data_IF_488237380511
#
_entry.id   IF_488237380511
#
_cell.length_a   1.000
_cell.length_b   1.000
_cell.length_c   1.000
_cell.angle_alpha   90.00
_cell.angle_beta   90.00
_cell.angle_gamma   90.00
#
_symmetry.space_group_name_H-M   'P 1'
#
loop_
_entity.id
_entity.type
_entity.pdbx_description
1 polymer ?
#
# COMPACT_ATOMS: atom_id res chain seq x y z
N UNK A 1 -1.81 -7.13 3.69
CA UNK A 1 -0.87 -9.05 3.65
C UNK A 1 0.16 -8.14 2.36
N UNK A 2 1.05 -9.11 2.48
CA UNK A 2 2.65 -9.26 1.63
C UNK A 2 3.77 -8.90 1.64
N UNK A 3 5.03 -9.12 1.28
CA UNK A 3 6.36 -8.56 1.28
C UNK A 3 6.53 -7.46 1.64
N UNK A 4 5.26 -6.36 0.71
CA UNK A 4 5.67 -4.74 0.62
C UNK A 4 5.00 -4.32 2.18
N UNK A 5 4.67 -5.68 3.13
CA UNK A 5 4.73 -4.90 4.32
C UNK A 5 5.50 -5.08 5.94
N UNK A 6 6.10 -6.08 5.13
CA UNK A 6 7.00 -7.18 6.05
C UNK A 6 8.01 -5.69 6.95
N UNK A 7 8.91 -6.12 7.68
CA UNK A 7 9.55 -5.11 8.29
C UNK A 7 10.96 -5.78 7.86
N UNK A 8 11.24 -6.50 7.04
CA UNK A 8 12.48 -6.70 6.69
C UNK A 8 12.11 -7.70 5.34
N UNK A 9 13.41 -7.92 4.44
CA UNK A 9 13.33 -8.99 3.29
C UNK A 9 12.83 -8.07 1.93
N UNK A 10 12.58 -6.82 2.39
CA UNK A 10 12.62 -5.87 1.13
C UNK A 10 13.72 -5.50 0.83
N UNK A 11 14.04 -5.39 -0.69
CA UNK A 11 15.31 -5.30 -1.65
C UNK A 11 15.36 -3.42 -2.07
N UNK A 12 16.10 -2.50 -1.44
CA UNK A 12 15.79 -1.56 -2.08
C UNK A 12 16.11 -1.49 -3.70
N UNK A 13 15.92 -0.24 -4.33
CA UNK A 13 15.52 -0.24 -5.83
C UNK A 13 14.43 -1.62 -6.29
N UNK A 14 14.22 -2.75 -5.61
CA UNK A 14 13.37 -3.32 -6.56
C UNK A 14 12.00 -3.23 -6.09
N UNK A 15 10.91 -3.58 -7.21
CA UNK A 15 9.78 -3.61 -6.25
C UNK A 15 9.45 -4.41 -5.61
N UNK A 16 8.21 -3.82 -4.91
CA UNK A 16 7.34 -5.01 -3.79
C UNK A 16 6.37 -4.64 -3.79
N UNK A 17 5.34 -5.63 -3.44
CA UNK A 17 3.78 -5.36 -3.45
C UNK A 17 2.98 -6.35 -2.12
N UNK A 18 1.82 -5.45 -2.17
CA UNK A 18 1.34 -6.20 -0.82
C UNK A 18 -0.24 -5.68 -1.28
N UNK A 19 -0.70 -6.36 -0.89
CA UNK A 19 -2.49 -7.07 -1.41
C UNK A 19 -3.53 -5.92 0.28
N UNK A 20 -4.56 -5.36 -0.59
CA UNK A 20 -5.73 -4.93 0.36
C UNK A 20 -6.51 -5.97 0.01
N UNK A 21 -7.37 -6.46 1.02
CA UNK A 21 -8.14 -7.29 1.17
C UNK A 21 -9.54 -6.38 1.79
N UNK A 22 -10.84 -6.11 0.78
CA UNK A 22 -11.80 -5.29 1.46
C UNK A 22 -13.10 -5.99 1.12
N UNK A 23 -12.81 -7.31 1.36
CA UNK A 23 -14.22 -8.14 1.54
C UNK A 23 -15.21 -7.53 2.54
N UNK A 24 -14.95 -7.27 3.70
CA UNK A 24 -15.59 -6.51 5.09
C UNK A 24 -15.54 -5.46 5.05
N UNK A 25 -14.95 -4.68 4.42
CA UNK A 25 -14.90 -3.08 4.15
C UNK A 25 -15.86 -2.49 3.60
N UNK A 26 -17.21 -2.60 3.30
CA UNK A 26 -18.38 -2.00 2.56
C UNK A 26 -18.07 -1.34 0.99
N UNK A 27 -19.19 -0.76 0.87
CA UNK A 27 -18.62 -0.16 -0.31
C UNK A 27 -18.13 1.28 -0.32
N UNK A 28 -16.76 1.69 -0.60
CA UNK A 28 -16.02 2.65 -0.38
C UNK A 28 -15.31 2.80 -1.57
N UNK A 29 -14.68 3.96 -1.68
CA UNK A 29 -13.80 4.22 -2.22
C UNK A 29 -11.92 4.25 -1.46
N UNK A 30 -11.41 3.24 -2.46
CA UNK A 30 -9.95 2.77 -1.90
C UNK A 30 -9.15 4.08 -2.45
N UNK A 31 -8.57 4.36 -1.35
CA UNK A 31 -7.07 5.80 -1.75
C UNK A 31 -5.84 5.18 -0.72
N UNK A 32 -4.99 4.88 -1.81
CA UNK A 32 -3.71 4.33 -1.35
C UNK A 32 -2.89 5.69 -0.66
N UNK A 33 -2.01 5.79 0.38
CA UNK A 33 -1.08 7.00 0.30
C UNK A 33 0.28 6.34 1.32
N UNK A 34 1.32 6.34 0.67
CA UNK A 34 2.67 5.24 1.16
C UNK A 34 3.45 7.21 1.50
N UNK A 35 4.42 7.01 2.45
CA UNK A 35 5.31 7.45 3.14
C UNK A 35 6.23 7.08 3.22
N UNK A 36 7.33 7.73 3.01
CA UNK A 36 8.47 7.00 3.81
C UNK A 36 8.97 7.89 5.46
N UNK A 37 10.16 7.79 5.54
CA UNK A 37 10.05 7.94 7.02
C UNK A 37 10.67 9.59 7.43
N UNK A 38 10.63 10.05 5.99
CA UNK A 38 11.02 11.42 6.14
C UNK A 38 9.70 12.00 5.67
N UNK A 39 8.68 10.95 5.59
CA UNK A 39 7.21 12.06 5.30
C UNK A 39 7.06 12.01 3.57
N UNK A 40 8.32 12.12 2.68
CA UNK A 40 8.07 12.02 1.61
C UNK A 40 7.35 10.75 0.93
N UNK A 41 6.68 11.42 -0.10
CA UNK A 41 5.14 10.29 -0.73
C UNK A 41 6.03 9.41 -1.82
N UNK A 42 5.54 8.12 -1.61
CA UNK A 42 5.95 7.24 -2.20
C UNK A 42 4.98 6.93 -3.14
N UNK A 43 5.48 6.77 -4.38
CA UNK A 43 4.71 6.14 -5.84
C UNK A 43 4.07 4.75 -5.85
N UNK A 44 2.69 4.90 -5.23
CA UNK A 44 2.52 3.20 -5.35
C UNK A 44 1.56 3.10 -6.71
N UNK A 45 1.62 2.39 -7.07
CA UNK A 45 0.62 1.54 -8.34
C UNK A 45 -0.62 0.45 -7.54
N UNK A 46 -1.64 1.18 -8.14
CA UNK A 46 -2.92 0.32 -7.17
C UNK A 46 -3.40 -0.56 -7.98
N UNK A 47 -3.53 -1.38 -8.79
CA UNK A 47 -4.59 -2.47 -9.79
C UNK A 47 -5.28 -2.69 -8.48
N UNK A 48 -6.52 -3.25 -9.00
CA UNK A 48 -7.74 -3.49 -8.72
C UNK A 48 -8.02 -4.99 -9.53
N UNK A 49 -8.37 -6.31 -8.24
CA UNK A 49 -8.19 -7.38 -9.27
C UNK A 49 -9.66 -8.35 -9.23
N UNK A 50 -10.57 -7.43 -9.11
CA UNK A 50 -11.90 -7.99 -9.62
C UNK A 50 -12.74 -8.61 -8.68
N UNK A 51 -12.00 -8.86 -7.26
CA UNK A 51 -12.04 -9.88 -6.29
C UNK A 51 -12.52 -9.32 -5.04
N UNK A 52 -12.80 -8.04 -4.86
CA UNK A 52 -12.81 -7.40 -3.81
C UNK A 52 -11.36 -7.14 -2.96
N UNK A 53 -10.32 -7.41 -3.75
CA UNK A 53 -8.86 -7.11 -3.27
C UNK A 53 -7.72 -5.98 -4.13
N UNK A 54 -6.98 -5.48 -3.44
CA UNK A 54 -6.21 -4.55 -4.94
C UNK A 54 -4.90 -5.00 -4.58
N UNK A 55 -4.40 -4.78 -5.28
CA UNK A 55 -2.38 -4.87 -5.33
C UNK A 55 -2.01 -4.05 -5.55
N UNK A 56 -1.14 -4.00 -4.66
CA UNK A 56 -0.04 -2.69 -4.39
C UNK A 56 1.29 -2.64 -4.96
N UNK A 57 1.65 -1.69 -5.58
CA UNK A 57 3.01 -2.20 -6.09
C UNK A 57 3.79 -0.81 -5.70
N UNK A 58 5.18 -0.86 -5.30
CA UNK A 58 5.95 0.53 -4.94
C UNK A 58 7.16 -0.01 -4.76
N UNK A 59 7.97 1.02 -4.90
CA UNK A 59 9.96 0.51 -5.01
C UNK A 59 10.45 1.38 -3.78
N UNK A 60 11.33 0.49 -3.04
CA UNK A 60 11.83 1.23 -1.76
C UNK A 60 13.13 2.06 -2.34
N UNK A 61 13.16 2.92 -1.22
CA UNK A 61 14.87 3.70 -1.78
C UNK A 61 15.32 4.57 -1.01
N UNK A 62 15.08 3.86 0.55
CA UNK A 62 15.96 4.08 1.30
C UNK A 62 15.67 2.52 2.25
N UNK A 63 16.80 2.44 2.40
CA UNK A 63 17.16 0.87 3.72
C UNK A 63 16.72 0.95 5.23
N UNK A 64 15.78 1.87 5.52
CA UNK A 64 14.61 1.98 6.66
C UNK A 64 13.69 1.77 6.42
N UNK A 65 13.56 0.85 6.58
CA UNK A 65 11.84 0.43 6.41
C UNK A 65 10.76 1.70 6.61
N UNK A 66 10.19 1.97 5.44
CA UNK A 66 9.01 3.24 5.26
C UNK A 66 8.09 3.25 6.21
N UNK A 67 8.44 3.32 7.38
CA UNK A 67 8.25 3.19 8.85
C UNK A 67 6.62 3.45 8.82
N UNK A 68 5.84 4.06 7.88
CA UNK A 68 4.34 4.72 8.55
C UNK A 68 3.61 4.18 6.58
N UNK A 69 3.63 3.39 6.12
CA UNK A 69 2.12 3.17 4.92
C UNK A 69 1.03 3.54 5.65
N UNK A 70 0.34 4.70 5.41
CA UNK A 70 -1.10 5.22 6.22
C UNK A 70 -2.19 4.71 4.56
N UNK A 71 -2.91 3.62 4.87
CA UNK A 71 -3.90 3.23 4.27
C UNK A 71 -5.31 4.11 4.58
N UNK A 72 -5.84 4.75 3.75
CA UNK A 72 -7.00 5.10 4.13
C UNK A 72 -8.16 4.68 3.16
N UNK A 73 -9.44 4.16 3.67
CA UNK A 73 -10.65 3.62 3.23
C UNK A 73 -11.93 4.84 3.57
N UNK A 74 -11.93 6.00 2.14
CA UNK A 74 -13.00 7.18 2.38
C UNK A 74 -14.61 6.28 2.10
N UNK A 75 -14.98 6.17 2.90
CA UNK A 75 -16.24 5.87 2.38
C UNK A 75 -16.93 6.93 2.04
N UNK A 76 -17.81 6.26 0.79
CA UNK A 76 -18.68 7.48 0.00
C UNK A 76 -19.55 7.73 0.88
N UNK A 77 -19.45 9.47 1.40
CA UNK A 77 -20.45 9.59 2.43
C UNK A 77 -21.85 9.76 1.20
N UNK A 78 -23.16 9.34 0.89
CA UNK A 78 -23.94 9.94 0.40
C UNK A 78 -24.77 11.24 0.55
#
# INVERSE_FOLDING_TARGET
>A
YGPGLEPSGQIIDKPTEFTIDTHNAGEATLRVQAMDQEYQPIDVHVRDNGNSTFTCRYTPRNSKPSKKVFFSLKYKLN
#
